data_IF_418018750845
#
_entry.id   IF_418018750845
#
_cell.length_a   1.000
_cell.length_b   1.000
_cell.length_c   1.000
_cell.angle_alpha   90.00
_cell.angle_beta   90.00
_cell.angle_gamma   90.00
#
_symmetry.space_group_name_H-M   'P 1'
#
loop_
_entity.id
_entity.type
_entity.pdbx_description
1 polymer ?
#
# COMPACT_ATOMS: atom_id res chain seq x y z
N UNK A 1 7.65 11.25 12.69
CA UNK A 1 8.95 12.16 11.62
C UNK A 1 8.14 12.49 10.48
N UNK A 2 8.40 13.85 9.98
CA UNK A 2 7.80 14.27 8.75
C UNK A 2 8.75 13.58 7.82
N UNK A 3 8.28 12.39 6.91
CA UNK A 3 9.17 11.72 5.56
C UNK A 3 9.11 13.13 5.02
N UNK A 4 10.30 13.11 4.11
CA UNK A 4 10.04 14.24 3.35
C UNK A 4 9.73 13.67 2.01
N UNK A 5 9.33 15.13 1.38
CA UNK A 5 8.46 14.57 0.13
C UNK A 5 9.40 14.60 -0.87
N UNK A 6 10.85 14.90 -0.66
CA UNK A 6 11.90 15.25 -1.85
C UNK A 6 12.25 14.26 -2.92
N UNK A 7 11.91 12.63 -2.35
CA UNK A 7 12.49 11.70 -3.19
C UNK A 7 11.52 11.11 -4.22
N UNK A 8 11.63 11.00 -5.46
CA UNK A 8 10.88 11.02 -6.59
C UNK A 8 11.50 9.44 -6.94
N UNK A 9 10.63 8.37 -7.28
CA UNK A 9 10.82 7.23 -7.86
C UNK A 9 10.03 7.35 -9.03
N UNK A 10 10.26 8.36 -10.12
CA UNK A 10 10.07 8.28 -11.86
C UNK A 10 10.20 6.94 -12.57
N UNK A 11 10.23 6.26 -11.86
CA UNK A 11 10.96 4.72 -12.87
C UNK A 11 10.51 3.33 -12.25
N UNK A 12 9.53 4.15 -11.05
CA UNK A 12 9.02 2.67 -10.38
C UNK A 12 8.15 2.12 -10.73
N UNK A 13 7.76 0.99 -11.58
CA UNK A 13 6.83 0.40 -11.76
C UNK A 13 6.19 -0.81 -11.09
N UNK A 14 7.02 -1.50 -10.31
CA UNK A 14 6.61 -2.61 -8.98
C UNK A 14 7.59 -1.84 -8.02
N UNK A 15 6.42 -2.20 -7.05
CA UNK A 15 6.60 -1.87 -5.15
C UNK A 15 6.25 -3.11 -4.52
N UNK A 16 7.56 -4.21 -4.12
CA UNK A 16 6.76 -4.68 -2.85
C UNK A 16 7.52 -4.38 -1.96
N UNK A 17 6.84 -4.56 -0.56
CA UNK A 17 6.62 -4.21 0.58
C UNK A 17 6.39 -5.93 1.44
N UNK A 18 7.52 -5.67 2.42
CA UNK A 18 7.81 -6.80 3.30
C UNK A 18 6.97 -5.56 4.79
N UNK A 19 6.51 -5.73 5.02
CA UNK A 19 6.50 -5.26 6.39
C UNK A 19 6.17 -5.91 7.75
N UNK A 20 7.53 -5.34 8.74
CA UNK A 20 7.72 -5.77 9.60
C UNK A 20 7.32 -5.50 11.07
N UNK A 21 7.01 -4.39 10.91
CA UNK A 21 6.47 -3.04 12.14
C UNK A 21 4.91 -2.44 11.94
N UNK A 22 4.64 -2.29 12.61
CA UNK A 22 2.85 -1.61 12.71
C UNK A 22 2.91 -0.46 11.78
N UNK A 23 4.05 0.62 12.17
CA UNK A 23 3.55 1.74 11.16
C UNK A 23 4.19 1.95 9.66
N UNK A 24 4.09 0.94 8.98
CA UNK A 24 4.36 0.47 7.74
C UNK A 24 3.56 1.50 6.46
N UNK A 25 2.30 1.83 7.03
CA UNK A 25 1.75 2.43 6.48
C UNK A 25 1.50 3.99 5.83
N UNK A 26 1.68 4.28 6.81
CA UNK A 26 2.38 6.06 6.46
C UNK A 26 3.61 6.21 5.65
N UNK A 27 4.62 5.45 5.97
CA UNK A 27 6.14 5.46 4.70
C UNK A 27 5.61 5.09 3.33
N UNK A 28 4.58 3.72 3.88
CA UNK A 28 4.31 3.65 1.81
C UNK A 28 3.23 4.42 1.34
N UNK A 29 2.27 5.46 2.10
CA UNK A 29 1.56 6.27 1.14
C UNK A 29 2.56 7.14 0.66
N UNK A 30 4.10 7.79 1.45
CA UNK A 30 4.88 8.52 0.89
C UNK A 30 5.23 7.95 0.04
N UNK A 31 6.06 6.79 -0.17
CA UNK A 31 6.61 6.20 -1.67
C UNK A 31 5.72 6.19 -2.19
N UNK A 32 4.48 5.86 -2.46
CA UNK A 32 3.29 5.63 -3.30
C UNK A 32 3.25 6.72 -3.93
N UNK A 33 2.62 8.26 -3.12
CA UNK A 33 2.86 9.45 -3.97
C UNK A 33 3.84 10.00 -4.47
N UNK A 34 5.32 8.98 -4.67
CA UNK A 34 6.54 9.08 -5.04
C UNK A 34 6.39 8.87 -6.48
N UNK A 35 5.45 7.46 -6.70
CA UNK A 35 5.59 6.61 -7.37
C UNK A 35 4.91 7.24 -8.96
N UNK A 36 5.20 8.17 -9.77
CA UNK A 36 3.62 8.61 -10.60
C UNK A 36 3.46 7.29 -11.27
N UNK A 37 4.30 6.40 -11.81
CA UNK A 37 4.09 5.21 -12.98
C UNK A 37 3.43 3.69 -12.69
N UNK A 38 3.95 3.78 -10.96
CA UNK A 38 3.78 2.62 -10.29
C UNK A 38 2.50 1.56 -10.83
N UNK A 39 2.73 0.77 -11.15
CA UNK A 39 1.45 -0.62 -11.70
C UNK A 39 1.21 -1.37 -10.66
N UNK A 40 2.30 -2.07 -10.30
CA UNK A 40 2.00 -3.39 -9.67
C UNK A 40 2.28 -3.05 -8.02
N UNK A 41 2.20 -3.13 -7.30
CA UNK A 41 1.63 -3.17 -5.59
C UNK A 41 1.40 -4.39 -4.99
N UNK A 42 2.33 -4.95 -4.50
CA UNK A 42 2.66 -6.41 -3.35
C UNK A 42 2.75 -5.80 -2.05
N UNK A 43 2.00 -6.43 -0.74
CA UNK A 43 1.91 -6.11 0.50
C UNK A 43 2.37 -7.81 1.15
N UNK A 44 3.75 -8.35 1.34
CA UNK A 44 3.95 -9.13 1.99
C UNK A 44 4.59 -9.29 3.36
N UNK A 45 3.41 -9.42 4.14
CA UNK A 45 4.03 -10.16 5.71
C UNK A 45 5.25 -10.83 5.70
N UNK A 46 6.35 -10.53 6.39
CA UNK A 46 7.01 -11.56 7.19
C UNK A 46 5.93 -12.40 7.93
N UNK A 47 5.93 -13.61 8.62
CA UNK A 47 5.23 -14.72 9.45
C UNK A 47 5.98 -14.19 11.17
N UNK A 48 5.93 -12.69 11.56
CA UNK A 48 5.89 -12.57 13.03
C UNK A 48 4.30 -12.46 13.33
N UNK A 49 4.38 -12.66 14.71
CA UNK A 49 3.55 -12.54 15.66
C UNK A 49 2.68 -11.61 15.24
N UNK A 50 1.65 -11.28 14.43
CA UNK A 50 0.71 -10.32 14.30
C UNK A 50 -0.30 -9.71 15.48
N UNK A 51 -0.18 -10.94 16.34
CA UNK A 51 -1.33 -10.04 17.26
C UNK A 51 -0.94 -8.95 18.13
N UNK A 52 0.07 -8.72 18.07
CA UNK A 52 0.62 -6.92 18.65
C UNK A 52 0.57 -6.04 17.51
N UNK A 53 0.57 -6.14 16.52
CA UNK A 53 0.88 -4.89 15.60
C UNK A 53 -0.12 -4.59 15.39
N UNK A 54 -0.98 -3.24 16.35
CA UNK A 54 -1.31 -2.44 16.42
C UNK A 54 -1.33 -1.20 14.95
N UNK A 55 -1.73 -1.83 13.51
CA UNK A 55 -1.55 -1.00 12.30
C UNK A 55 -2.49 0.11 12.85
N UNK A 56 -2.42 1.34 12.26
CA UNK A 56 -2.66 2.66 12.56
C UNK A 56 -2.88 3.30 10.97
N UNK A 57 -4.20 2.85 10.46
CA UNK A 57 -4.60 3.30 8.75
C UNK A 57 -5.17 4.75 9.09
N UNK A 58 -4.40 5.68 8.98
CA UNK A 58 -4.99 6.83 8.96
C UNK A 58 -5.16 7.20 7.14
N UNK A 59 -6.21 7.27 6.89
CA UNK A 59 -7.04 7.34 5.19
C UNK A 59 -6.09 8.54 4.95
N UNK A 60 -5.32 8.77 3.51
CA UNK A 60 -5.32 10.09 2.95
C UNK A 60 -6.48 10.94 2.65
N UNK A 61 -6.25 12.15 2.75
CA UNK A 61 -7.52 12.97 2.36
C UNK A 61 -7.41 13.09 1.28
N UNK A 62 -6.38 13.29 0.38
CA UNK A 62 -7.44 12.86 -0.83
C UNK A 62 -6.17 11.70 -1.74
N UNK A 63 -6.99 11.11 -2.80
CA UNK A 63 -6.70 10.34 -3.43
C UNK A 63 -4.93 10.32 -4.46
N UNK A 64 -3.98 9.66 -4.15
CA UNK A 64 -2.46 9.66 -4.97
C UNK A 64 -2.85 9.52 -6.36
N UNK A 65 -2.18 10.55 -6.79
CA UNK A 65 -3.13 10.03 -8.84
C UNK A 65 -2.24 8.56 -9.16
N UNK A 66 -1.17 8.15 -8.71
CA UNK A 66 -0.74 6.74 -9.04
C UNK A 66 -1.81 5.72 -9.35
N UNK A 67 -2.79 5.72 -7.74
CA UNK A 67 -3.68 5.03 -7.64
C UNK A 67 -5.23 5.14 -8.48
N UNK A 68 -5.04 6.38 -8.69
CA UNK A 68 -6.47 6.55 -9.72
C UNK A 68 -6.54 6.57 -11.33
N UNK A 69 -4.83 6.15 -11.39
CA UNK A 69 -4.43 6.73 -13.16
C UNK A 69 -3.62 5.72 -13.63
N UNK A 70 -2.76 4.79 -12.63
CA UNK A 70 -1.82 4.15 -13.59
C UNK A 70 -1.73 2.34 -12.26
N UNK A 71 -2.20 2.19 -11.03
CA UNK A 71 -1.90 0.77 -10.34
C UNK A 71 -2.85 -0.16 -11.55
N UNK A 72 -2.37 -1.01 -12.04
CA UNK A 72 -2.89 -2.36 -12.83
C UNK A 72 -3.15 -3.44 -12.17
N UNK A 73 -2.21 -3.72 -10.93
CA UNK A 73 -2.47 -5.01 -9.93
C UNK A 73 -1.74 -4.65 -8.73
N UNK A 74 -2.44 -5.43 -7.73
CA UNK A 74 -2.61 -5.21 -6.50
C UNK A 74 -2.30 -6.76 -5.98
N UNK A 75 -2.00 -7.25 -4.95
CA UNK A 75 -1.68 -8.52 -4.41
C UNK A 75 -1.02 -8.31 -2.85
N UNK A 76 -1.35 -9.19 -2.15
CA UNK A 76 -1.72 -9.31 -0.68
C UNK A 76 -0.96 -10.55 -0.60
N UNK A 77 0.07 -10.77 -0.48
CA UNK A 77 0.10 -11.92 -0.36
C UNK A 77 0.29 -13.00 1.20
N UNK A 78 1.10 -12.75 1.96
CA UNK A 78 0.69 -13.33 3.06
C UNK A 78 0.61 -12.90 4.24
N UNK A 79 0.17 -12.97 5.11
CA UNK A 79 -0.35 -12.58 6.66
C UNK A 79 -1.14 -11.43 6.31
N UNK A 80 -2.30 -11.51 5.82
CA UNK A 80 -3.86 -10.98 5.56
C UNK A 80 -4.71 -12.03 6.81
N UNK A 81 -4.87 -10.76 7.80
CA UNK A 81 -6.06 -11.73 8.43
C UNK A 81 -7.56 -10.96 8.77
N UNK A 82 -7.94 -10.32 7.77
CA UNK A 82 -8.68 -9.12 7.52
C UNK A 82 -9.25 -8.46 8.72
N UNK A 83 -8.06 -7.94 9.43
CA UNK A 83 -8.20 -7.33 10.71
C UNK A 83 -8.53 -5.75 10.17
N UNK A 84 -9.71 -5.20 10.96
CA UNK A 84 -10.13 -3.48 11.25
C UNK A 84 -9.13 -3.03 9.87
N UNK A 85 -8.22 -2.96 10.09
CA UNK A 85 -7.31 -1.65 9.37
C UNK A 85 -6.78 -2.33 8.04
N UNK A 86 -6.30 -3.60 7.82
CA UNK A 86 -6.38 -3.94 6.64
C UNK A 86 -7.43 -4.00 5.53
N UNK A 87 -8.56 -4.56 6.07
CA UNK A 87 -9.91 -4.21 5.62
C UNK A 87 -10.04 -2.56 4.93
N UNK A 88 -10.00 -1.43 5.63
CA UNK A 88 -9.91 -0.04 5.56
C UNK A 88 -8.93 0.11 4.53
N UNK A 89 -7.42 -0.02 4.33
CA UNK A 89 -6.55 -0.01 3.39
C UNK A 89 -6.81 -0.71 2.41
N UNK A 90 -7.36 -2.10 2.50
CA UNK A 90 -7.90 -2.96 1.16
C UNK A 90 -8.99 -1.97 0.09
N UNK A 91 -9.60 -1.65 0.97
CA UNK A 91 -10.96 -0.97 0.56
C UNK A 91 -10.72 0.34 -0.20
N UNK A 92 -9.90 0.81 0.76
CA UNK A 92 -9.27 2.39 -0.16
C UNK A 92 -8.39 2.11 -1.57
N UNK A 93 -7.57 1.02 -1.48
CA UNK A 93 -6.84 0.98 -2.80
C UNK A 93 -7.73 0.57 -3.87
N UNK A 94 -8.89 -0.84 -3.56
CA UNK A 94 -9.67 -1.06 -4.33
C UNK A 94 -10.74 0.12 -4.55
N UNK A 95 -11.08 1.12 -4.07
CA UNK A 95 -12.57 2.16 -4.26
C UNK A 95 -11.66 2.93 -5.40
N UNK A 96 -10.30 3.22 -4.56
CA UNK A 96 -9.70 4.37 -5.80
C UNK A 96 -8.82 4.28 -7.16
N UNK A 97 -8.40 2.49 -7.16
CA UNK A 97 -7.95 2.27 -8.32
C UNK A 97 -8.74 2.14 -9.45
N UNK A 98 -8.88 3.02 -10.62
CA UNK A 98 -9.42 2.86 -11.32
C UNK A 98 -9.11 2.01 -12.73
N UNK A 99 -7.51 2.15 -13.19
CA UNK A 99 -7.05 0.98 -14.14
C UNK A 99 -6.43 -0.56 -13.45
N UNK A 100 -7.40 -0.60 -11.78
CA UNK A 100 -6.92 -2.18 -11.48
C UNK A 100 -7.76 -2.69 -12.46
N UNK A 101 -6.63 -3.80 -12.95
CA UNK A 101 -7.10 -4.97 -13.39
C UNK A 101 -7.15 -6.30 -12.72
N UNK A 102 -6.36 -6.64 -11.66
CA UNK A 102 -6.15 -7.59 -10.83
C UNK A 102 -5.84 -7.35 -9.58
N UNK A 103 -6.78 -7.61 -8.60
CA UNK A 103 -6.84 -7.86 -7.03
C UNK A 103 -6.70 -8.90 -6.51
N UNK A 104 -5.33 -9.65 -5.62
CA UNK A 104 -5.32 -10.93 -4.88
C UNK A 104 -5.21 -10.91 -3.78
N UNK A 105 -5.81 -11.47 -2.96
CA UNK A 105 -5.37 -11.19 -1.36
C UNK A 105 -5.55 -13.07 -1.11
N UNK A 106 -4.55 -13.25 -0.50
CA UNK A 106 -4.22 -14.75 0.14
C UNK A 106 -4.68 -14.68 1.47
#
# INVERSE_FOLDING_TARGET
LRYSSTINFSRLGKLRICPDDSDWLEPLMVVLGNSPILKHLVVDYAIVDLEDMALSWNQPDSVPSFLSSHLEIFEWMEGYEGRVEEKKFVTYILANSKCLKRATII
#
